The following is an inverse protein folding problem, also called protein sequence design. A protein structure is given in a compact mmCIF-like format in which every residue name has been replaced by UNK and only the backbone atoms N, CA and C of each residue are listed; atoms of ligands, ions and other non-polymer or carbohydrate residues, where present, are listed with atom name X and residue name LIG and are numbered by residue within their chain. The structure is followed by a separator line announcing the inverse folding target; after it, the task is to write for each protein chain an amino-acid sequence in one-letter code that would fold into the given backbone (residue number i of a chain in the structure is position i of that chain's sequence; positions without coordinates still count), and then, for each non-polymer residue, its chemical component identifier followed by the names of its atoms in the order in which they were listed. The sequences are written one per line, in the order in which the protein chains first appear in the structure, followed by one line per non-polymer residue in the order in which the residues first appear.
data_IF_590647238267
#
_entry.id   IF_590647238267
#
_cell.length_a   1.000
_cell.length_b   1.000
_cell.length_c   1.000
_cell.angle_alpha   90.00
_cell.angle_beta   90.00
_cell.angle_gamma   90.00
#
_symmetry.space_group_name_H-M   'P 1'
#
loop_
_entity.id
_entity.type
_entity.pdbx_description
1 polymer ?
#
# COMPACT_ATOMS: atom_id res chain seq x y z
N UNK A 1 2.09 -9.18 2.92
CA UNK A 1 2.96 -9.69 1.70
C UNK A 1 2.03 -10.58 0.84
N UNK A 2 1.96 -10.47 -0.46
CA UNK A 2 1.41 -11.73 -0.86
C UNK A 2 2.80 -12.91 -1.25
N UNK A 3 2.18 -13.94 -1.08
CA UNK A 3 3.43 -14.67 -1.20
C UNK A 3 3.19 -15.76 -2.66
N UNK A 4 2.02 -16.39 -2.82
CA UNK A 4 1.96 -16.99 -4.16
C UNK A 4 0.56 -16.92 -5.03
N UNK A 5 0.44 -17.28 -6.15
CA UNK A 5 -0.58 -17.50 -6.54
C UNK A 5 -0.99 -18.92 -6.70
N UNK A 6 -2.21 -19.08 -5.81
CA UNK A 6 -2.76 -20.68 -6.36
C UNK A 6 -2.72 -21.56 -7.51
N UNK A 7 -2.68 -22.46 -7.77
CA UNK A 7 -2.74 -23.08 -9.12
C UNK A 7 -1.65 -22.99 -10.19
N UNK A 8 -0.95 -22.15 -10.02
CA UNK A 8 0.35 -22.01 -10.87
C UNK A 8 1.86 -22.08 -10.76
N UNK A 9 2.67 -22.86 -11.00
CA UNK A 9 3.76 -23.14 -10.31
C UNK A 9 4.87 -21.84 -9.84
N UNK A 10 5.50 -22.21 -9.01
CA UNK A 10 5.85 -21.13 -8.21
C UNK A 10 7.00 -20.60 -9.25
N UNK A 11 7.75 -20.76 -10.28
CA UNK A 11 8.66 -19.36 -10.82
C UNK A 11 7.02 -18.34 -11.89
N UNK A 12 6.35 -19.18 -12.31
CA UNK A 12 5.03 -18.01 -12.74
C UNK A 12 4.66 -16.99 -12.06
N UNK A 13 4.21 -17.87 -10.20
CA UNK A 13 3.94 -17.10 -9.51
C UNK A 13 4.78 -15.70 -9.63
N UNK A 14 6.04 -16.46 -9.35
CA UNK A 14 6.82 -14.76 -9.25
C UNK A 14 7.06 -13.99 -10.23
N UNK A 15 6.97 -14.67 -11.07
CA UNK A 15 7.23 -13.58 -12.40
C UNK A 15 5.79 -12.52 -12.44
N UNK A 16 4.62 -13.46 -12.13
CA UNK A 16 3.71 -12.47 -12.62
C UNK A 16 3.05 -11.68 -10.93
N UNK A 17 4.07 -12.02 -10.07
CA UNK A 17 3.22 -10.82 -8.68
C UNK A 17 4.37 -9.87 -9.15
N UNK A 18 5.90 -10.18 -9.49
CA UNK A 18 6.60 -9.12 -9.91
C UNK A 18 6.15 -7.92 -10.99
N UNK A 19 5.33 -8.57 -12.03
CA UNK A 19 4.89 -7.86 -13.07
C UNK A 19 4.05 -7.05 -12.26
N UNK A 20 3.22 -7.52 -11.60
CA UNK A 20 1.33 -6.74 -10.79
C UNK A 20 2.49 -5.74 -10.13
N UNK A 21 3.30 -5.95 -9.12
CA UNK A 21 4.00 -5.33 -8.20
C UNK A 21 4.66 -3.94 -8.98
N UNK A 22 5.23 -3.73 -10.23
CA UNK A 22 5.59 -3.13 -10.53
C UNK A 22 4.84 -2.09 -11.60
N UNK A 23 3.52 -2.97 -11.63
CA UNK A 23 2.74 -1.89 -12.56
C UNK A 23 1.70 -1.19 -11.40
N UNK A 24 1.62 -2.09 -10.45
CA UNK A 24 0.69 -0.96 -9.30
C UNK A 24 1.90 0.12 -8.70
N UNK A 25 2.87 0.00 -8.97
CA UNK A 25 4.29 0.97 -8.21
C UNK A 25 4.38 2.19 -9.63
N UNK A 26 4.04 2.41 -10.45
CA UNK A 26 4.28 2.53 -11.56
C UNK A 26 3.19 4.72 -11.12
N UNK A 27 4.30 5.79 -11.60
CA UNK A 27 4.15 6.88 -10.75
C UNK A 27 2.48 7.57 -11.41
N UNK A 28 1.90 7.21 -12.07
CA UNK A 28 1.05 7.44 -12.35
C UNK A 28 -0.19 7.30 -11.31
N UNK A 29 -0.31 6.11 -11.02
CA UNK A 29 -1.26 5.64 -9.70
C UNK A 29 -1.08 6.00 -8.95
N UNK A 30 0.01 6.83 -8.41
CA UNK A 30 0.66 7.58 -6.88
C UNK A 30 0.33 8.69 -6.61
N UNK A 31 -0.98 8.69 -5.47
CA UNK A 31 -1.19 10.00 -5.08
C UNK A 31 0.00 10.46 -3.74
N UNK A 32 0.56 11.61 -3.61
CA UNK A 32 1.42 11.72 -2.68
C UNK A 32 1.09 12.72 -1.92
N UNK A 33 0.88 12.21 -0.54
CA UNK A 33 0.22 13.56 0.20
C UNK A 33 1.60 14.09 1.57
N UNK A 34 1.89 15.39 1.00
CA UNK A 34 2.90 16.45 2.02
C UNK A 34 1.89 16.61 3.67
N UNK A 35 1.92 15.44 4.64
CA UNK A 35 1.29 16.30 5.48
C UNK A 35 1.67 17.90 5.87
N UNK A 36 0.36 17.96 6.63
CA UNK A 36 0.59 19.94 7.38
C UNK A 36 -0.53 19.38 8.74
N UNK A 37 -0.22 20.10 10.03
CA UNK A 37 -0.95 19.94 11.14
C UNK A 37 -2.65 20.45 10.80
N UNK A 38 -3.26 19.18 11.26
CA UNK A 38 -4.75 19.50 11.01
C UNK A 38 -5.31 18.46 9.54
N UNK A 39 -4.24 18.42 9.14
CA UNK A 39 -4.15 17.07 7.78
C UNK A 39 -5.44 16.11 8.39
N UNK A 40 -6.04 15.62 7.74
CA UNK A 40 -6.81 14.14 7.58
C UNK A 40 -6.79 13.55 6.13
N UNK A 41 -6.51 12.70 6.46
CA UNK A 41 -6.30 11.41 4.67
C UNK A 41 -7.43 10.59 5.51
N UNK A 42 -8.74 10.29 4.49
CA UNK A 42 -9.12 8.75 4.42
C UNK A 42 -8.91 8.34 2.74
N UNK A 43 -8.53 6.61 3.19
CA UNK A 43 -8.72 5.50 1.96
C UNK A 43 -9.30 4.90 2.06
N UNK A 44 -9.90 3.98 1.14
CA UNK A 44 -10.61 2.83 1.12
C UNK A 44 -9.29 1.82 1.08
N UNK A 45 -9.14 0.98 1.74
CA UNK A 45 -8.10 -0.40 2.13
C UNK A 45 -8.39 -1.26 1.47
N UNK A 46 -9.45 -1.70 0.49
CA UNK A 46 -10.04 -2.32 -0.34
C UNK A 46 -9.28 -2.08 -1.59
N UNK A 47 -9.19 -0.69 -2.17
CA UNK A 47 -8.74 -0.91 -3.71
C UNK A 47 -7.23 0.07 -3.16
N UNK A 48 -6.70 0.76 -2.55
CA UNK A 48 -5.73 1.37 -2.36
C UNK A 48 -4.74 0.95 -1.52
N UNK A 49 -3.46 1.17 -2.06
CA UNK A 49 -1.82 0.67 -1.08
C UNK A 49 -1.39 2.03 -0.55
N UNK A 50 -0.66 1.85 0.17
CA UNK A 50 -0.09 3.14 1.32
C UNK A 50 1.02 3.02 1.49
N UNK A 51 2.13 3.26 1.29
CA UNK A 51 3.74 3.31 1.55
C UNK A 51 3.64 4.46 2.30
N UNK A 52 5.00 4.80 3.45
CA UNK A 52 5.65 5.83 3.70
C UNK A 52 7.10 5.92 3.17
N UNK A 53 7.86 6.99 2.78
CA UNK A 53 9.10 7.55 2.65
C UNK A 53 10.22 7.64 3.88
N UNK A 54 11.08 7.25 3.65
CA UNK A 54 12.37 7.05 5.07
C UNK A 54 11.72 8.36 5.43
N UNK A 55 12.49 8.71 7.03
CA UNK A 55 12.57 9.96 7.07
C UNK A 55 13.25 9.66 8.36
N UNK A 56 14.22 11.14 8.84
CA UNK A 56 15.48 10.90 10.10
C UNK A 56 14.74 10.13 11.36
N UNK A 57 15.24 8.75 12.13
CA UNK A 57 15.06 9.03 13.39
C UNK A 57 14.92 9.98 14.29
N UNK A 58 15.59 11.30 14.37
CA UNK A 58 15.76 12.25 14.94
C UNK A 58 14.64 13.17 14.44
N UNK A 59 13.61 12.77 13.69
CA UNK A 59 12.53 13.77 13.68
C UNK A 59 11.28 12.73 14.17
N UNK A 60 10.11 13.73 15.08
CA UNK A 60 9.07 13.20 15.82
C UNK A 60 7.50 13.23 14.68
N UNK A 61 7.45 12.24 13.90
CA UNK A 61 6.24 12.18 13.84
C UNK A 61 4.87 11.06 14.24
N UNK A 62 4.01 12.29 14.63
CA UNK A 62 3.07 11.34 15.59
C UNK A 62 1.47 11.20 14.12
N UNK A 63 1.39 10.03 13.66
CA UNK A 63 -0.21 9.90 13.59
C UNK A 63 -1.07 9.34 14.32
N UNK A 64 -2.37 9.89 14.37
CA UNK A 64 -3.84 8.72 14.95
C UNK A 64 -4.30 8.21 13.77
N UNK A 65 -4.90 6.69 13.80
CA UNK A 65 -5.61 6.02 13.21
C UNK A 65 -6.79 5.71 13.66
N UNK A 66 -7.55 5.46 13.09
CA UNK A 66 -8.69 5.25 12.99
C UNK A 66 -9.34 3.71 12.07
N UNK A 67 -10.05 2.62 12.25
CA UNK A 67 -9.77 1.62 10.90
C UNK A 67 -11.35 1.57 11.29
N UNK A 68 -11.77 1.04 10.43
CA UNK A 68 -13.53 1.01 10.08
C UNK A 68 -13.12 -0.46 9.66
N UNK A 69 -13.99 -1.55 10.12
CA UNK A 69 -14.34 -2.83 10.23
C UNK A 69 -14.88 -3.02 8.84
N UNK A 70 -13.84 -4.10 8.07
CA UNK A 70 -14.48 -4.29 6.74
C UNK A 70 -15.13 -5.79 6.73
N UNK A 71 -15.95 -6.25 5.44
CA UNK A 71 -15.75 -7.79 5.19
C UNK A 71 -14.53 -8.58 4.62
N UNK A 72 -14.75 -9.76 4.38
CA UNK A 72 -14.37 -10.92 3.60
C UNK A 72 -14.30 -10.05 1.82
N UNK A 73 -13.32 -9.86 1.46
CA UNK A 73 -13.45 -9.69 -0.23
C UNK A 73 -13.92 -10.87 -1.10
N UNK A 74 -14.82 -10.94 -1.74
CA UNK A 74 -15.49 -12.09 -2.42
C UNK A 74 -14.46 -12.46 -4.11
#
# INVERSE_FOLDING_TARGET
MTVRIEGIPANESEELLQFLFDHQERPEFIYEHVWRVGDLVMWDNRCALHARTDFSADERRLLRRVTILGEKPV
#
